data_IF_136959321134
#
_entry.id   IF_136959321134
#
_cell.length_a   1.000
_cell.length_b   1.000
_cell.length_c   1.000
_cell.angle_alpha   90.00
_cell.angle_beta   90.00
_cell.angle_gamma   90.00
#
_symmetry.space_group_name_H-M   'P 1'
#
loop_
_entity.id
_entity.type
_entity.pdbx_description
1 polymer ?
#
# COMPACT_ATOMS: atom_id res chain seq x y z
N UNK A 1 7.60 -23.43 2.60
CA UNK A 1 8.40 -22.99 3.86
C UNK A 1 8.24 -21.58 3.76
N UNK A 2 7.53 -21.31 5.12
CA UNK A 2 7.71 -19.71 5.27
C UNK A 2 8.68 -19.07 5.39
N UNK A 3 9.02 -18.21 4.80
CA UNK A 3 9.93 -16.95 4.84
C UNK A 3 10.41 -16.44 6.26
N UNK A 4 10.99 -16.88 6.79
CA UNK A 4 11.68 -16.24 8.25
C UNK A 4 12.26 -14.61 8.60
N UNK A 5 11.08 -13.68 8.33
CA UNK A 5 11.48 -12.41 8.22
C UNK A 5 11.91 -12.20 9.90
N UNK A 6 13.28 -11.94 10.03
CA UNK A 6 13.23 -11.34 11.67
C UNK A 6 12.31 -10.04 11.45
N UNK A 7 11.91 -10.23 12.61
CA UNK A 7 10.77 -9.20 12.70
C UNK A 7 12.01 -7.71 13.54
N UNK A 8 12.16 -7.04 12.53
CA UNK A 8 12.79 -5.68 12.80
C UNK A 8 11.98 -5.32 14.08
N UNK A 9 12.99 -4.58 14.83
CA UNK A 9 12.37 -3.54 15.76
C UNK A 9 12.04 -2.42 15.69
N UNK A 10 10.60 -2.13 16.23
CA UNK A 10 10.18 -0.57 15.72
C UNK A 10 10.88 0.87 15.79
N UNK A 11 11.67 0.24 16.79
CA UNK A 11 12.58 1.54 17.22
C UNK A 11 14.04 1.63 15.96
N UNK A 12 14.71 0.11 15.62
CA UNK A 12 15.79 -0.13 15.17
C UNK A 12 15.06 0.50 13.66
N UNK A 13 14.04 0.10 13.17
CA UNK A 13 13.32 0.69 11.95
C UNK A 13 13.41 2.16 12.11
N UNK A 14 12.73 2.59 13.21
CA UNK A 14 12.54 4.21 13.15
C UNK A 14 14.21 4.80 13.25
N UNK A 15 15.14 4.29 13.69
CA UNK A 15 16.28 5.11 13.35
C UNK A 15 16.96 5.10 11.95
N UNK A 16 16.68 3.82 11.46
CA UNK A 16 16.63 3.74 9.88
C UNK A 16 15.83 4.32 9.12
N UNK A 17 14.99 4.91 9.69
CA UNK A 17 14.24 5.81 8.19
C UNK A 17 13.73 6.90 8.75
N UNK A 18 14.52 7.30 9.65
CA UNK A 18 14.40 8.62 10.44
C UNK A 18 16.04 9.36 9.63
N UNK A 19 16.18 9.92 8.51
CA UNK A 19 17.01 10.71 7.82
C UNK A 19 16.84 12.48 8.00
N UNK A 20 17.20 12.75 9.14
CA UNK A 20 17.61 14.34 9.48
C UNK A 20 18.69 14.61 8.66
N UNK A 21 18.55 16.12 8.63
CA UNK A 21 19.72 16.63 7.88
C UNK A 21 20.90 17.24 8.64
N UNK A 22 21.68 17.74 8.49
CA UNK A 22 22.50 18.80 9.01
C UNK A 22 21.64 19.66 10.12
N UNK A 23 22.22 19.45 11.76
CA UNK A 23 21.56 20.03 12.63
C UNK A 23 21.82 19.91 14.13
N UNK A 24 21.69 20.99 15.40
CA UNK A 24 22.75 20.62 16.62
C UNK A 24 22.23 19.13 17.31
N UNK A 25 22.61 18.47 18.29
CA UNK A 25 22.08 17.32 18.74
C UNK A 25 21.26 17.61 19.55
N UNK A 26 21.14 18.64 19.70
CA UNK A 26 19.30 19.10 20.98
C UNK A 26 18.48 18.92 19.80
N UNK A 27 18.60 19.52 18.27
CA UNK A 27 17.45 19.81 17.83
C UNK A 27 17.17 18.07 17.16
N UNK A 28 18.18 17.52 16.75
CA UNK A 28 17.80 15.92 16.56
C UNK A 28 16.97 15.59 17.22
N UNK A 29 17.49 15.90 18.14
CA UNK A 29 16.58 14.61 19.52
C UNK A 29 14.83 15.19 19.81
N UNK A 30 14.95 16.64 19.32
CA UNK A 30 13.51 17.40 19.99
C UNK A 30 12.61 16.73 18.54
N UNK A 31 13.53 16.92 17.50
CA UNK A 31 12.35 16.29 16.29
C UNK A 31 12.14 14.53 16.39
N UNK A 32 12.80 14.26 16.51
CA UNK A 32 13.20 12.48 16.68
C UNK A 32 11.51 12.86 17.75
N UNK A 33 11.69 12.81 19.53
CA UNK A 33 10.51 12.91 20.07
C UNK A 33 9.31 13.16 19.63
N UNK A 34 9.16 14.30 19.02
CA UNK A 34 8.36 14.73 17.90
C UNK A 34 7.68 13.75 17.06
N UNK A 35 8.65 13.27 15.95
CA UNK A 35 8.53 11.84 14.76
C UNK A 35 7.78 10.90 15.58
N UNK A 36 8.37 10.56 17.09
CA UNK A 36 7.62 9.23 17.68
C UNK A 36 6.58 9.58 18.34
N UNK A 37 6.28 10.74 18.77
CA UNK A 37 5.16 10.88 19.29
C UNK A 37 3.54 11.10 18.28
N UNK A 38 3.99 11.53 16.96
CA UNK A 38 3.15 11.38 15.57
C UNK A 38 3.86 10.24 14.69
N UNK A 39 4.24 9.10 15.36
CA UNK A 39 4.82 7.43 14.54
C UNK A 39 3.33 7.02 14.12
N UNK A 40 2.01 7.32 14.16
CA UNK A 40 0.87 6.81 13.53
C UNK A 40 0.76 7.43 12.52
N UNK A 41 0.84 8.99 12.08
CA UNK A 41 0.67 9.80 10.89
C UNK A 41 1.82 8.81 9.78
N UNK A 42 2.91 8.92 9.83
CA UNK A 42 4.23 8.45 9.09
C UNK A 42 3.77 6.90 8.78
N UNK A 43 3.87 7.05 7.33
CA UNK A 43 3.87 5.48 6.97
C UNK A 43 5.79 5.14 5.94
N UNK A 44 5.97 4.38 6.95
CA UNK A 44 7.79 3.90 6.71
C UNK A 44 7.86 2.74 5.92
N UNK A 45 6.94 1.50 5.59
CA UNK A 45 7.14 0.99 4.73
C UNK A 45 5.99 0.28 3.72
N UNK A 46 5.06 1.36 3.38
CA UNK A 46 4.50 1.25 2.56
C UNK A 46 2.83 0.40 2.88
N UNK A 47 2.62 -0.04 3.95
CA UNK A 47 2.07 -1.07 4.97
C UNK A 47 0.62 -0.11 4.90
N UNK A 48 0.59 1.14 5.79
CA UNK A 48 -0.38 1.62 6.11
C UNK A 48 -1.19 1.97 4.97
N UNK A 49 -2.22 1.85 5.27
CA UNK A 49 -3.55 2.33 4.43
C UNK A 49 -3.80 3.94 4.39
N UNK A 50 -3.23 4.72 3.51
CA UNK A 50 -3.84 6.11 3.69
C UNK A 50 -5.16 5.79 3.34
N UNK A 51 -6.02 5.34 4.56
CA UNK A 51 -7.79 5.31 3.89
C UNK A 51 -8.26 6.20 5.34
N UNK A 52 -9.68 6.98 4.72
CA UNK A 52 -10.52 7.55 5.72
C UNK A 52 -11.61 6.40 5.97
N UNK A 53 -12.17 6.25 6.85
CA UNK A 53 -13.69 5.55 7.06
C UNK A 53 -14.43 6.52 7.32
N UNK A 54 -14.14 7.92 7.43
CA UNK A 54 -15.49 9.02 7.45
C UNK A 54 -16.39 9.41 6.46
N UNK A 55 -15.78 8.70 5.14
CA UNK A 55 -16.27 9.13 3.56
C UNK A 55 -16.46 7.93 3.22
N UNK A 56 -17.59 7.56 2.25
CA UNK A 56 -17.83 6.36 1.59
C UNK A 56 -18.26 6.83 -0.46
N UNK A 57 -17.28 7.06 -1.29
CA UNK A 57 -17.45 8.01 -2.46
C UNK A 57 -18.57 6.93 -2.94
N UNK A 58 -19.69 7.68 -3.69
CA UNK A 58 -19.99 7.06 -4.85
C UNK A 58 -19.77 7.44 -6.23
N UNK A 59 -19.47 6.34 -7.19
CA UNK A 59 -19.35 6.67 -8.72
C UNK A 59 -20.75 6.47 -8.90
N UNK A 60 -21.43 7.60 -9.60
CA UNK A 60 -22.49 7.92 -10.72
C UNK A 60 -22.34 7.27 -11.79
N UNK A 61 -23.08 6.13 -12.73
CA UNK A 61 -22.72 5.84 -14.42
C UNK A 61 -24.00 6.14 -14.61
N UNK A 62 -23.99 6.57 -15.66
CA UNK A 62 -25.60 7.02 -16.86
C UNK A 62 -26.13 6.05 -16.52
N UNK A 63 -27.51 6.38 -16.60
CA UNK A 63 -28.71 5.79 -16.32
C UNK A 63 -28.61 4.46 -17.33
N UNK A 64 -28.39 4.54 -18.50
CA UNK A 64 -28.52 3.24 -19.14
C UNK A 64 -27.12 2.99 -19.94
N UNK A 65 -26.35 2.96 -18.62
CA UNK A 65 -25.04 2.42 -19.15
C UNK A 65 -24.79 0.87 -18.23
N UNK A 66 -24.63 -0.20 -20.02
CA UNK A 66 -24.48 -1.45 -19.49
C UNK A 66 -22.75 -1.98 -18.92
N UNK A 67 -22.37 -3.01 -18.03
CA UNK A 67 -21.41 -3.40 -17.96
C UNK A 67 -20.85 -4.13 -18.32
N UNK A 68 -18.79 -3.54 -18.98
CA UNK A 68 -18.18 -3.40 -19.79
C UNK A 68 -17.33 -4.75 -18.88
N UNK A 69 -17.12 -5.99 -19.83
CA UNK A 69 -16.14 -6.89 -19.41
C UNK A 69 -15.73 -7.12 -20.26
N UNK A 70 -14.19 -6.52 -20.37
CA UNK A 70 -12.97 -6.88 -21.23
C UNK A 70 -12.06 -7.90 -20.55
N UNK A 71 -11.52 -8.92 -21.96
CA UNK A 71 -10.83 -9.99 -21.72
C UNK A 71 -9.53 -9.73 -21.65
N UNK A 72 -9.09 -10.32 -20.62
CA UNK A 72 -7.68 -9.85 -20.15
C UNK A 72 -6.58 -10.31 -20.60
N UNK A 73 -5.65 -9.13 -20.79
CA UNK A 73 -4.48 -10.18 -21.83
C UNK A 73 -3.45 -11.04 -21.69
N UNK A 74 -3.11 -11.70 -22.81
CA UNK A 74 -1.77 -12.86 -22.89
C UNK A 74 -0.62 -12.29 -22.32
N UNK A 75 -0.04 -12.52 -21.38
CA UNK A 75 0.73 -12.36 -20.73
C UNK A 75 1.84 -13.35 -20.52
N UNK A 76 3.15 -12.71 -21.15
CA UNK A 76 4.60 -14.31 -20.44
C UNK A 76 4.63 -14.30 -18.90
N UNK A 77 5.07 -15.85 -18.90
CA UNK A 77 5.04 -16.59 -17.48
C UNK A 77 5.56 -15.50 -16.38
N UNK A 78 6.84 -14.71 -16.61
CA UNK A 78 7.55 -13.83 -15.89
C UNK A 78 6.50 -13.01 -15.23
N UNK A 79 5.98 -11.94 -16.48
CA UNK A 79 4.58 -11.06 -15.85
C UNK A 79 3.45 -11.65 -15.22
N UNK A 80 3.24 -13.01 -15.22
CA UNK A 80 2.12 -13.23 -14.48
C UNK A 80 2.92 -13.92 -13.02
N UNK A 81 3.91 -14.23 -13.22
CA UNK A 81 4.37 -13.74 -11.62
C UNK A 81 4.51 -12.85 -10.97
N UNK A 82 5.09 -12.06 -11.51
CA UNK A 82 4.92 -10.76 -11.27
C UNK A 82 3.64 -9.92 -10.75
N UNK A 83 2.78 -9.68 -11.45
CA UNK A 83 1.15 -9.26 -11.23
C UNK A 83 0.97 -10.22 -10.42
N UNK A 84 0.91 -11.81 -10.26
CA UNK A 84 0.41 -12.52 -8.56
C UNK A 84 0.97 -12.08 -7.45
N UNK A 85 2.42 -11.61 -7.65
CA UNK A 85 3.18 -10.89 -6.51
C UNK A 85 2.40 -9.72 -6.12
N UNK A 86 2.11 -8.81 -6.91
CA UNK A 86 1.55 -7.21 -6.62
C UNK A 86 0.00 -7.65 -6.29
N UNK A 87 -0.40 -8.31 -6.37
CA UNK A 87 -2.21 -9.29 -6.20
C UNK A 87 -1.85 -9.33 -4.78
N UNK A 88 -0.72 -10.23 -4.05
CA UNK A 88 -1.07 -10.73 -3.00
C UNK A 88 -0.75 -9.65 -1.95
N UNK A 89 0.59 -8.77 -2.14
CA UNK A 89 0.51 -7.54 -1.75
C UNK A 89 -0.20 -6.64 -1.33
N UNK A 90 -1.09 -5.88 -2.75
CA UNK A 90 -2.33 -5.39 -2.28
C UNK A 90 -3.25 -5.58 -1.86
N UNK A 91 -3.70 -7.16 -1.53
CA UNK A 91 -4.30 -8.14 -0.62
C UNK A 91 -4.39 -7.96 0.22
N UNK A 92 -2.75 -8.38 1.16
CA UNK A 92 -2.20 -8.42 2.10
C UNK A 92 -2.21 -6.69 2.83
N UNK A 93 -1.91 -5.85 2.08
CA UNK A 93 -2.27 -4.33 2.30
C UNK A 93 -3.77 -3.91 2.43
N UNK A 94 -4.77 -4.24 2.57
CA UNK A 94 -5.92 -4.44 2.20
C UNK A 94 -6.43 -3.22 1.03
N UNK A 95 -5.51 -2.83 0.22
CA UNK A 95 -5.65 -2.05 -0.92
C UNK A 95 -6.93 -2.50 -1.88
N UNK A 96 -7.05 -3.77 -2.18
CA UNK A 96 -8.15 -4.75 -3.14
C UNK A 96 -8.50 -5.85 -2.57
N UNK A 97 -9.73 -6.12 -2.74
CA UNK A 97 -10.22 -7.14 -1.98
C UNK A 97 -11.26 -8.30 -3.51
N UNK A 98 -10.94 -9.33 -3.42
CA UNK A 98 -11.61 -9.96 -4.10
C UNK A 98 -13.22 -10.19 -4.63
N UNK A 99 -13.95 -9.82 -5.58
CA UNK A 99 -14.99 -9.47 -5.45
C UNK A 99 -15.16 -10.16 -7.42
N UNK A 100 -17.36 -10.82 -6.88
CA UNK A 100 -17.87 -11.37 -8.48
C UNK A 100 -18.39 -9.77 -9.15
N UNK A 101 -17.97 -9.10 -10.28
CA UNK A 101 -18.42 -8.42 -10.94
C UNK A 101 -18.38 -8.12 -12.36
N UNK A 102 -19.61 -7.64 -12.88
CA UNK A 102 -19.93 -7.54 -14.33
C UNK A 102 -19.00 -6.73 -14.70
N UNK A 103 -18.48 -5.78 -14.10
CA UNK A 103 -17.66 -5.27 -14.83
C UNK A 103 -15.66 -5.58 -14.54
N UNK A 104 -14.72 -5.30 -15.88
CA UNK A 104 -14.18 -6.17 -16.18
C UNK A 104 -13.43 -5.21 -17.10
N UNK A 105 -11.79 -5.02 -16.29
CA UNK A 105 -10.64 -4.02 -17.31
C UNK A 105 -9.53 -4.67 -16.91
N UNK A 106 -8.85 -5.24 -18.03
CA UNK A 106 -7.31 -5.77 -18.46
C UNK A 106 -6.23 -5.08 -17.66
N UNK A 107 -5.86 -5.96 -16.98
CA UNK A 107 -3.98 -5.45 -16.34
C UNK A 107 -3.46 -5.28 -17.53
N UNK A 108 -2.37 -4.30 -17.33
CA UNK A 108 -1.19 -4.24 -18.27
C UNK A 108 -0.17 -4.02 -17.80
N UNK A 109 0.89 -4.34 -17.70
CA UNK A 109 2.62 -4.73 -17.50
C UNK A 109 3.56 -3.93 -18.26
#
# INVERSE_FOLDING_TARGET
MPNKNKNENDDEKFEKKTLLGKMSDKEKEILKELIREYKDIFEYNGEKLGRTDKIKYKIEIEENKEPIAQKRYKVTEDKTKYIKKEIEQLSNMGKIRKSWSAWASPVKL
#
